data_IF_241589522312
#
_entry.id   IF_241589522312
#
_cell.length_a   1.000
_cell.length_b   1.000
_cell.length_c   1.000
_cell.angle_alpha   90.00
_cell.angle_beta   90.00
_cell.angle_gamma   90.00
#
_symmetry.space_group_name_H-M   'P 1'
#
loop_
_entity.id
_entity.type
_entity.pdbx_description
1 polymer ?
#
# COMPACT_ATOMS: atom_id res chain seq x y z
N UNK A 1 -0.21 -1.33 -20.55
CA UNK A 1 -0.35 -1.74 -19.18
C UNK A 1 0.55 -0.30 -18.66
N UNK A 2 1.64 -0.36 -19.35
CA UNK A 2 2.83 0.49 -19.03
C UNK A 2 2.43 1.77 -19.51
N UNK A 3 1.80 2.00 -20.86
CA UNK A 3 1.44 3.45 -20.96
C UNK A 3 0.32 4.08 -19.74
N UNK A 4 -0.38 3.29 -19.16
CA UNK A 4 -1.15 4.10 -18.46
C UNK A 4 -0.40 3.85 -16.74
N UNK A 5 0.39 3.99 -16.90
CA UNK A 5 1.23 4.04 -15.16
C UNK A 5 2.34 4.88 -15.55
N UNK A 6 3.35 4.85 -16.53
CA UNK A 6 3.40 6.39 -16.82
C UNK A 6 2.80 7.39 -17.27
N UNK A 7 1.94 7.50 -17.51
CA UNK A 7 0.54 8.85 -17.76
C UNK A 7 0.43 9.02 -16.09
N UNK A 8 0.06 8.41 -15.37
CA UNK A 8 -0.33 8.52 -13.75
C UNK A 8 1.00 8.81 -13.28
N UNK A 9 1.98 8.71 -13.03
CA UNK A 9 3.05 9.00 -13.17
C UNK A 9 3.57 10.49 -13.38
N UNK A 10 3.50 11.00 -14.59
CA UNK A 10 3.62 12.28 -14.93
C UNK A 10 2.64 13.10 -14.65
N UNK A 11 1.40 12.31 -14.13
CA UNK A 11 -0.03 13.75 -13.30
C UNK A 11 0.69 14.22 -12.58
N UNK A 12 0.68 12.95 -11.64
CA UNK A 12 1.03 12.98 -10.29
C UNK A 12 2.11 13.86 -10.09
N UNK A 13 3.43 14.12 -10.74
CA UNK A 13 4.57 14.99 -10.14
C UNK A 13 4.14 16.10 -11.15
N UNK A 14 3.69 16.59 -12.42
CA UNK A 14 3.11 17.47 -12.74
C UNK A 14 2.25 18.42 -11.25
N UNK A 15 0.94 17.32 -10.75
CA UNK A 15 0.61 18.12 -9.82
C UNK A 15 1.41 18.79 -8.62
N UNK A 16 2.42 17.66 -8.51
CA UNK A 16 3.42 18.23 -7.43
C UNK A 16 4.34 19.65 -7.61
N UNK A 17 4.63 19.57 -8.98
CA UNK A 17 5.53 20.46 -9.37
C UNK A 17 4.65 22.01 -9.58
N UNK A 18 3.08 22.19 -10.12
CA UNK A 18 2.57 23.05 -10.58
C UNK A 18 2.65 24.05 -9.43
N UNK A 19 2.66 24.02 -7.73
CA UNK A 19 2.78 24.91 -7.08
C UNK A 19 3.94 25.85 -6.99
N UNK A 20 5.04 24.76 -7.58
CA UNK A 20 6.55 25.75 -7.53
C UNK A 20 6.25 26.62 -8.73
N UNK A 21 5.77 26.45 -9.10
CA UNK A 21 5.71 27.45 -11.08
C UNK A 21 4.97 28.96 -10.94
N UNK A 22 4.18 28.65 -10.18
CA UNK A 22 3.39 30.17 -9.41
C UNK A 22 2.16 30.59 -10.08
N UNK A 23 1.54 28.97 -10.59
CA UNK A 23 0.02 29.03 -10.68
C UNK A 23 -0.61 28.66 -9.22
N UNK A 24 -1.01 30.18 -9.01
CA UNK A 24 -1.84 30.09 -7.72
C UNK A 24 -3.51 30.03 -8.31
N UNK A 25 -3.72 29.03 -7.64
CA UNK A 25 -5.17 28.52 -8.21
C UNK A 25 -5.73 29.52 -7.08
N UNK A 26 -6.69 30.06 -7.78
CA UNK A 26 -7.94 31.22 -7.51
C UNK A 26 -7.62 31.58 -6.11
N UNK A 27 -7.90 32.85 -5.89
CA UNK A 27 -7.08 33.62 -4.56
C UNK A 27 -8.29 34.23 -3.93
N UNK A 28 -10.16 33.84 -4.40
CA UNK A 28 -11.29 33.68 -3.43
C UNK A 28 -11.36 32.58 -2.83
N UNK A 29 -11.08 31.83 -2.77
CA UNK A 29 -11.32 30.95 -1.64
C UNK A 29 -10.54 30.68 -0.62
N UNK A 30 -10.10 32.06 -0.16
CA UNK A 30 -8.81 32.38 0.74
C UNK A 30 -9.03 32.78 2.22
N UNK A 31 -10.99 32.49 2.39
CA UNK A 31 -11.61 32.55 3.34
C UNK A 31 -11.59 31.38 4.37
N UNK A 32 -11.48 30.06 3.22
CA UNK A 32 -10.99 28.48 3.84
C UNK A 32 -10.16 27.85 3.43
N UNK A 33 -8.93 28.54 3.80
CA UNK A 33 -8.06 28.60 3.27
C UNK A 33 -6.69 27.33 4.12
N UNK A 34 -7.04 27.02 4.87
CA UNK A 34 -6.24 26.36 5.95
C UNK A 34 -6.80 24.86 5.65
N UNK A 35 -7.43 24.66 5.76
CA UNK A 35 -8.15 23.01 5.34
C UNK A 35 -7.52 22.49 4.21
N UNK A 36 -8.31 23.36 2.91
CA UNK A 36 -8.12 22.58 2.07
C UNK A 36 -6.47 22.71 1.65
N UNK A 37 -5.69 23.54 1.59
CA UNK A 37 -4.57 23.66 1.42
C UNK A 37 -3.86 22.38 2.26
N UNK A 38 -4.14 21.98 3.42
CA UNK A 38 -3.61 21.10 4.45
C UNK A 38 -4.24 19.77 3.99
N UNK A 39 -5.18 19.59 3.43
CA UNK A 39 -5.92 17.92 2.81
C UNK A 39 -5.59 17.76 1.45
N UNK A 40 -5.08 19.25 0.56
CA UNK A 40 -4.21 18.96 -1.13
C UNK A 40 -2.68 18.83 -0.78
N UNK A 41 -2.27 19.18 0.55
CA UNK A 41 -0.59 18.93 0.91
C UNK A 41 -0.68 17.69 1.81
N UNK A 42 -1.89 16.70 2.69
CA UNK A 42 -1.66 15.48 2.62
C UNK A 42 -1.55 14.48 1.81
N UNK A 43 -2.76 14.62 0.87
CA UNK A 43 -2.98 13.85 0.07
C UNK A 43 -1.92 14.08 -1.36
N UNK A 44 -1.49 15.20 -1.51
CA UNK A 44 -0.03 15.11 -2.37
C UNK A 44 1.02 14.12 -1.57
N UNK A 45 1.34 13.85 -0.36
CA UNK A 45 2.69 13.85 0.40
C UNK A 45 2.17 12.04 0.16
N UNK A 46 0.90 11.66 0.80
CA UNK A 46 0.51 9.98 0.73
C UNK A 46 0.79 9.75 -1.44
N UNK A 47 0.05 10.21 -1.85
CA UNK A 47 0.36 9.86 -3.27
C UNK A 47 1.55 10.12 -3.90
N UNK A 48 2.38 10.88 -3.52
CA UNK A 48 4.03 11.19 -4.12
C UNK A 48 4.39 9.40 -3.65
N UNK A 49 4.66 9.42 -2.21
CA UNK A 49 4.69 8.09 -1.22
C UNK A 49 4.16 6.94 -1.67
N UNK A 50 3.41 6.77 -1.69
CA UNK A 50 2.75 5.40 -2.96
C UNK A 50 3.32 5.30 -3.93
N UNK A 51 3.61 6.55 -4.95
CA UNK A 51 4.18 6.29 -6.27
C UNK A 51 5.13 5.47 -6.11
N UNK A 52 6.11 6.27 -5.25
CA UNK A 52 7.59 6.09 -4.64
C UNK A 52 7.64 4.59 -4.19
N UNK A 53 7.21 4.41 -3.60
CA UNK A 53 7.10 2.91 -2.98
C UNK A 53 6.70 2.10 -3.70
N UNK A 54 5.87 2.10 -4.47
CA UNK A 54 5.23 1.27 -5.73
C UNK A 54 6.42 1.73 -7.12
N UNK A 55 7.03 1.71 -7.21
CA UNK A 55 8.15 2.11 -8.13
C UNK A 55 9.14 1.64 -7.61
N UNK A 56 9.84 1.75 -6.65
CA UNK A 56 11.11 1.05 -5.78
C UNK A 56 10.57 -0.22 -5.85
N UNK A 57 9.87 -0.94 -5.63
CA UNK A 57 9.06 -2.40 -5.52
C UNK A 57 9.17 -2.65 -6.47
N UNK A 58 8.52 -1.85 -7.64
CA UNK A 58 8.81 -2.69 -9.33
C UNK A 58 9.77 -2.77 -9.66
N UNK A 59 10.91 -2.08 -9.49
CA UNK A 59 11.75 -1.48 -10.36
C UNK A 59 12.92 -2.50 -9.36
N UNK A 60 12.66 -3.28 -8.43
CA UNK A 60 13.11 -4.57 -7.28
C UNK A 60 12.88 -5.51 -7.72
N UNK A 61 11.40 -5.75 -8.02
CA UNK A 61 11.45 -7.04 -8.85
C UNK A 61 12.05 -7.21 -10.43
N UNK A 62 11.66 -5.98 -11.21
CA UNK A 62 12.47 -6.26 -12.44
C UNK A 62 14.04 -5.98 -12.17
N UNK A 63 14.60 -5.40 -11.71
CA UNK A 63 16.67 -6.07 -11.41
C UNK A 63 16.73 -6.94 -10.66
N UNK A 64 15.58 -7.75 -9.84
CA UNK A 64 16.09 -9.05 -9.30
C UNK A 64 15.89 -10.28 -10.09
N UNK A 65 14.72 -9.83 -11.11
CA UNK A 65 14.16 -11.24 -11.70
C UNK A 65 13.40 -12.56 -10.94
N UNK A 66 13.00 -11.40 -9.97
CA UNK A 66 12.65 -12.97 -8.84
C UNK A 66 11.68 -13.63 -9.61
N UNK A 67 11.32 -15.14 -9.74
CA UNK A 67 10.28 -15.91 -10.20
C UNK A 67 10.02 -16.05 -8.90
N UNK A 68 9.00 -14.90 -8.30
CA UNK A 68 8.34 -15.23 -7.23
C UNK A 68 7.06 -16.56 -7.11
N UNK A 69 7.01 -17.08 -8.67
CA UNK A 69 6.49 -18.30 -8.78
C UNK A 69 7.11 -19.14 -8.02
N UNK A 70 8.31 -19.40 -8.27
CA UNK A 70 9.24 -20.71 -7.69
C UNK A 70 9.40 -20.15 -5.97
N UNK A 71 9.91 -19.12 -5.87
CA UNK A 71 9.96 -18.60 -3.97
C UNK A 71 7.84 -19.34 -3.58
N UNK A 72 7.65 -19.11 -4.05
CA UNK A 72 5.97 -19.23 -3.16
C UNK A 72 5.37 -20.79 -3.21
N UNK A 73 6.18 -21.52 -4.30
CA UNK A 73 5.79 -22.87 -4.65
C UNK A 73 6.18 -23.57 -3.49
N UNK A 74 7.28 -23.83 -2.68
CA UNK A 74 7.89 -24.00 -1.76
C UNK A 74 7.33 -24.50 -0.48
N UNK A 75 6.43 -22.85 -0.24
CA UNK A 75 6.11 -22.57 1.04
C UNK A 75 5.01 -21.78 0.89
N UNK A 76 4.15 -22.79 0.42
CA UNK A 76 2.35 -21.90 0.73
C UNK A 76 1.92 -22.17 2.39
N UNK A 77 2.45 -22.65 2.88
CA UNK A 77 2.61 -22.26 4.34
C UNK A 77 2.49 -20.68 4.96
N UNK A 78 4.03 -20.60 4.66
CA UNK A 78 4.25 -19.38 4.78
C UNK A 78 3.94 -17.94 4.00
N UNK A 79 3.11 -18.02 2.85
CA UNK A 79 2.47 -17.15 1.92
C UNK A 79 1.81 -16.12 2.54
N UNK A 80 0.98 -17.15 3.47
CA UNK A 80 0.03 -15.92 4.26
C UNK A 80 0.64 -14.71 5.51
N UNK A 81 1.80 -15.32 5.97
CA UNK A 81 2.37 -14.80 6.97
C UNK A 81 3.26 -13.88 6.42
N UNK A 82 3.82 -14.21 5.42
CA UNK A 82 4.64 -12.80 4.62
C UNK A 82 3.30 -11.85 4.08
N UNK A 83 1.90 -12.18 3.69
CA UNK A 83 1.32 -11.56 3.56
C UNK A 83 0.64 -10.54 3.93
N UNK A 84 0.36 -11.22 5.40
CA UNK A 84 0.16 -10.33 6.54
C UNK A 84 1.14 -9.39 6.86
N UNK A 85 2.58 -9.61 6.95
CA UNK A 85 3.45 -8.77 7.73
C UNK A 85 3.58 -7.65 6.26
N UNK A 86 2.98 -7.72 5.21
CA UNK A 86 3.00 -6.87 4.02
C UNK A 86 2.64 -5.95 4.13
N UNK A 87 1.28 -6.23 4.58
CA UNK A 87 -0.42 -5.30 5.03
C UNK A 87 0.48 -5.20 6.76
N UNK A 88 1.29 -4.46 7.26
CA UNK A 88 1.98 -3.69 8.53
C UNK A 88 2.57 -2.83 7.58
N UNK A 89 2.64 -2.64 6.31
CA UNK A 89 3.18 -1.39 5.86
C UNK A 89 1.96 -0.43 5.42
N UNK A 90 2.14 0.84 6.37
CA UNK A 90 1.31 1.57 5.96
C UNK A 90 1.24 2.27 4.73
N UNK A 91 0.12 2.07 4.25
CA UNK A 91 -0.28 2.37 2.64
C UNK A 91 -1.54 2.00 2.05
N UNK A 92 -1.81 2.41 0.91
CA UNK A 92 -2.63 1.35 0.26
C UNK A 92 -1.95 0.52 -1.28
N UNK A 93 -0.65 0.94 -1.26
CA UNK A 93 0.76 0.55 -1.83
C UNK A 93 1.02 -0.87 -1.80
N UNK A 94 1.01 -1.47 -0.66
CA UNK A 94 1.02 -2.85 -0.45
C UNK A 94 0.34 -3.90 -0.79
N UNK A 95 -1.07 -3.08 -0.26
CA UNK A 95 -2.17 -3.90 -0.82
C UNK A 95 -2.43 -4.08 -2.01
N UNK A 96 -2.49 -3.09 -3.08
CA UNK A 96 -2.55 -3.34 -4.39
C UNK A 96 -1.37 -4.02 -5.14
N UNK A 97 -0.27 -4.04 -4.44
CA UNK A 97 0.62 -5.06 -4.99
C UNK A 97 0.53 -6.48 -4.88
N UNK A 98 -0.22 -6.96 -3.20
CA UNK A 98 -0.70 -8.85 -3.17
C UNK A 98 -1.89 -8.54 -4.28
N UNK A 99 -2.85 -7.65 -4.14
CA UNK A 99 -4.11 -8.20 -5.34
C UNK A 99 -3.16 -8.32 -6.70
N UNK A 100 -2.30 -7.11 -6.84
CA UNK A 100 -1.87 -7.92 -8.44
C UNK A 100 -1.35 -8.88 -8.17
N UNK A 101 -0.78 -9.66 -7.25
CA UNK A 101 0.42 -11.05 -7.52
C UNK A 101 -1.11 -12.33 -7.27
N UNK A 102 -2.13 -11.73 -6.48
CA UNK A 102 -3.28 -12.69 -6.30
C UNK A 102 -3.94 -12.87 -7.85
N UNK A 103 -4.44 -11.40 -8.89
CA UNK A 103 -4.97 -11.75 -9.94
C UNK A 103 -3.43 -12.36 -10.93
N UNK A 104 -2.36 -12.29 -10.52
CA UNK A 104 -1.29 -13.02 -11.19
C UNK A 104 -1.32 -14.83 -11.30
N UNK A 105 -2.30 -14.91 -10.19
CA UNK A 105 -1.97 -16.32 -10.07
C UNK A 105 -1.31 -17.08 -9.14
N UNK A 106 0.01 -15.39 -8.57
CA UNK A 106 1.25 -16.16 -8.22
C UNK A 106 0.79 -16.45 -6.24
N UNK A 107 0.01 -15.69 -5.75
CA UNK A 107 -0.36 -15.92 -4.69
C UNK A 107 -2.06 -16.50 -4.06
N UNK A 108 -2.17 -17.14 -3.10
CA UNK A 108 -3.51 -17.98 -3.40
C UNK A 108 -3.95 -16.86 -2.38
N UNK A 109 -5.62 -17.04 -2.52
CA UNK A 109 -7.04 -16.87 -1.88
C UNK A 109 -6.50 -15.95 -0.34
N UNK A 110 -5.82 -17.30 0.34
CA UNK A 110 -5.53 -17.01 2.03
C UNK A 110 -4.62 -15.95 2.43
N UNK A 111 -3.68 -15.63 1.73
CA UNK A 111 -2.37 -14.81 1.66
C UNK A 111 -3.12 -13.27 1.17
N UNK A 112 -4.47 -12.96 0.27
CA UNK A 112 -5.02 -12.00 0.18
C UNK A 112 -5.38 -11.48 1.30
N UNK A 113 -6.39 -12.25 1.71
CA UNK A 113 -7.37 -12.46 3.22
C UNK A 113 -6.38 -12.02 4.34
N UNK A 114 -5.19 -12.45 4.39
CA UNK A 114 -4.24 -11.86 5.26
C UNK A 114 -3.92 -10.66 5.21
N UNK A 115 -3.20 -10.20 4.40
CA UNK A 115 -2.64 -8.46 4.01
C UNK A 115 -4.11 -8.14 3.87
N UNK A 116 -5.48 -8.27 3.43
CA UNK A 116 -6.29 -7.52 3.47
C UNK A 116 -6.86 -7.41 5.01
N UNK A 117 -7.18 -8.53 5.85
CA UNK A 117 -7.56 -8.30 7.26
C UNK A 117 -6.53 -7.58 7.75
N UNK A 118 -5.04 -7.26 8.04
CA UNK A 118 -4.03 -6.50 8.65
C UNK A 118 -3.48 -5.27 8.41
N UNK A 119 -4.15 -4.56 7.07
CA UNK A 119 -3.78 -3.42 6.65
C UNK A 119 -4.48 -2.35 7.29
N UNK A 120 -4.01 -1.67 8.39
CA UNK A 120 -4.37 -0.60 8.46
C UNK A 120 -4.60 0.99 7.66
N UNK A 121 -4.15 0.59 6.84
CA UNK A 121 -3.80 1.50 5.55
C UNK A 121 -3.68 2.88 5.97
N UNK A 122 -3.47 4.49 4.79
CA UNK A 122 -2.85 5.83 5.52
C UNK A 122 -3.25 6.05 6.85
N UNK A 123 -4.43 5.43 7.84
CA UNK A 123 -4.64 5.92 8.73
C UNK A 123 -3.29 5.92 10.02
N UNK A 124 -2.74 4.45 9.30
CA UNK A 124 -1.53 3.81 10.33
C UNK A 124 -0.11 5.35 10.57
N UNK A 125 -0.20 6.15 9.47
CA UNK A 125 0.38 7.63 9.30
C UNK A 125 0.48 8.32 10.05
N UNK A 126 -0.66 8.81 10.61
CA UNK A 126 -0.91 9.65 12.00
C UNK A 126 -0.60 9.16 13.53
N UNK A 127 -1.41 7.91 13.22
CA UNK A 127 -1.22 6.96 14.54
C UNK A 127 0.67 7.11 15.00
N UNK A 128 1.58 6.57 13.78
CA UNK A 128 2.92 6.53 13.74
C UNK A 128 3.42 7.95 14.50
N UNK A 129 2.83 9.24 13.83
CA UNK A 129 3.52 10.24 13.99
C UNK A 129 2.79 10.91 15.42
N UNK A 130 1.84 10.86 16.22
CA UNK A 130 0.95 10.98 17.49
C UNK A 130 1.87 9.98 18.53
N UNK A 131 1.65 8.20 18.42
CA UNK A 131 2.19 7.52 19.27
C UNK A 131 2.04 5.91 18.65
N UNK A 132 3.89 6.36 18.05
CA UNK A 132 4.27 4.56 17.70
C UNK A 132 3.96 3.19 18.31
N UNK A 133 3.83 3.49 19.62
CA UNK A 133 3.48 2.81 20.49
C UNK A 133 2.49 2.01 20.66
N UNK A 134 0.94 2.76 19.95
CA UNK A 134 -0.22 2.96 20.41
C UNK A 134 -0.47 2.19 19.26
N UNK A 135 0.08 2.51 17.65
CA UNK A 135 -0.22 1.93 16.26
C UNK A 135 0.50 0.93 16.39
N UNK A 136 1.70 0.17 16.95
CA UNK A 136 2.10 -0.78 16.43
C UNK A 136 1.48 -2.10 17.65
N UNK A 137 0.59 -2.01 18.62
CA UNK A 137 -0.18 -2.40 19.33
C UNK A 137 -1.65 -2.40 18.08
N UNK A 138 -2.25 -1.49 17.72
CA UNK A 138 -3.49 -1.74 17.27
C UNK A 138 -3.49 -2.65 15.64
N UNK A 139 -2.21 -2.17 15.21
CA UNK A 139 -1.78 -3.11 14.74
C UNK A 139 -1.61 -5.12 14.40
N UNK A 140 -1.22 -4.86 16.05
CA UNK A 140 -0.90 -6.07 16.31
C UNK A 140 -2.29 -6.59 16.55
N UNK A 141 -3.16 -6.08 16.97
CA UNK A 141 -4.67 -6.10 17.43
C UNK A 141 -5.46 -6.79 15.99
N UNK A 142 -5.30 -6.01 15.00
CA UNK A 142 -6.10 -6.39 13.66
C UNK A 142 -4.73 -8.25 12.80
N UNK A 143 -3.58 -7.77 13.45
CA UNK A 143 -2.75 -8.96 13.12
C UNK A 143 -3.87 -10.46 13.50
N UNK A 144 -4.09 -10.63 14.27
CA UNK A 144 -4.42 -11.68 15.15
C UNK A 144 -5.37 -12.52 14.63
N UNK A 145 -6.83 -11.51 14.28
CA UNK A 145 -7.81 -12.08 13.12
C UNK A 145 -7.65 -12.52 11.86
N UNK A 146 -6.61 -11.13 11.24
CA UNK A 146 -5.73 -12.08 10.06
C UNK A 146 -5.09 -13.35 10.13
N UNK A 147 -4.28 -13.45 11.11
CA UNK A 147 -3.62 -15.00 10.89
C UNK A 147 -4.60 -15.53 11.05
N UNK A 148 -5.85 -15.65 12.01
CA UNK A 148 -6.77 -16.63 12.15
C UNK A 148 -7.23 -17.15 11.24
N UNK A 149 -8.32 -16.07 10.47
CA UNK A 149 -8.99 -16.17 9.49
C UNK A 149 -8.39 -16.62 8.00
N UNK A 150 -6.94 -15.82 7.50
CA UNK A 150 -6.23 -16.32 6.69
C UNK A 150 -5.79 -18.26 6.98
N UNK A 151 -5.63 -18.39 8.04
CA UNK A 151 -4.68 -19.91 7.82
C UNK A 151 -5.78 -20.88 8.11
N UNK A 152 -7.03 -20.42 8.44
CA UNK A 152 -8.04 -21.21 8.34
C UNK A 152 -8.83 -20.95 7.22
N UNK A 153 -8.84 -20.29 6.19
CA UNK A 153 -8.87 -20.76 4.73
C UNK A 153 -7.60 -21.54 4.20
N UNK A 154 -6.62 -20.86 4.42
CA UNK A 154 -5.78 -22.11 3.75
C UNK A 154 -5.89 -23.15 3.91
N UNK A 155 -6.35 -23.63 5.10
CA UNK A 155 -6.48 -25.32 5.38
C UNK A 155 -7.62 -25.81 5.20
N UNK A 156 -8.92 -25.04 4.88
CA UNK A 156 -10.20 -25.74 4.63
C UNK A 156 -10.24 -25.56 2.77
N UNK A 157 -9.50 -25.24 2.41
CA UNK A 157 -9.64 -24.52 0.65
C UNK A 157 -8.57 -25.09 -0.24
N UNK A 158 -7.13 -24.71 0.56
CA UNK A 158 -6.08 -24.66 -0.65
C UNK A 158 -5.09 -25.63 -0.28
N UNK A 159 -5.36 -26.59 1.04
CA UNK A 159 -4.62 -27.95 1.50
C UNK A 159 -4.81 -28.82 0.68
#
# INVERSE_FOLDING_TARGET
TSLLGVLGCVLAVAMRLAPRFGISGDTAFSASGTILRRTVADTNFVTVWVIGAYLVFDLSVYFFAIDLKQVFSGFTLFTPMIAILIGFLPGCGPQVLVTTMYLAGILPLSAQIGNALSNDGDALFPAIAIAPKVAVVATLYSAVPAVIISYGWLFLFEW
#
